data_IF_996781765585
#
_entry.id   IF_996781765585
#
_cell.length_a   1.000
_cell.length_b   1.000
_cell.length_c   1.000
_cell.angle_alpha   90.00
_cell.angle_beta   90.00
_cell.angle_gamma   90.00
#
_symmetry.space_group_name_H-M   'P 1'
#
loop_
_entity.id
_entity.type
_entity.pdbx_description
1 polymer ?
#
# COMPACT_ATOMS: atom_id res chain seq x y z
N UNK A 1 -28.11 50.56 -28.79
CA UNK A 1 -26.75 50.19 -29.50
C UNK A 1 -25.40 50.23 -28.36
N UNK A 2 -25.04 51.17 -27.61
CA UNK A 2 -23.95 50.75 -26.51
C UNK A 2 -23.86 50.18 -25.98
N UNK A 3 -24.94 49.99 -24.93
CA UNK A 3 -25.35 49.40 -23.95
C UNK A 3 -25.31 47.67 -24.00
N UNK A 4 -26.11 47.55 -25.34
CA UNK A 4 -26.25 46.04 -26.14
C UNK A 4 -24.64 45.93 -26.25
N UNK A 5 -23.74 46.62 -27.07
CA UNK A 5 -22.41 45.69 -27.01
C UNK A 5 -21.47 45.78 -25.74
N UNK A 6 -22.04 46.46 -24.94
CA UNK A 6 -21.31 45.83 -23.32
C UNK A 6 -21.92 44.63 -23.00
N UNK A 7 -22.95 44.19 -23.07
CA UNK A 7 -23.93 43.14 -22.45
C UNK A 7 -22.95 41.92 -23.51
N UNK A 8 -23.01 41.92 -24.69
CA UNK A 8 -22.02 41.03 -25.69
C UNK A 8 -20.62 41.23 -25.49
N UNK A 9 -19.95 41.57 -24.44
CA UNK A 9 -18.87 41.41 -24.68
C UNK A 9 -18.58 41.21 -23.42
N UNK A 10 -19.54 40.93 -22.59
CA UNK A 10 -19.37 40.31 -20.94
C UNK A 10 -19.87 38.98 -21.27
N UNK A 11 -20.42 38.40 -22.42
CA UNK A 11 -21.09 36.80 -22.01
C UNK A 11 -20.31 36.36 -23.23
N UNK A 12 -19.07 36.78 -23.75
CA UNK A 12 -18.50 36.04 -24.38
C UNK A 12 -16.65 35.63 -23.33
N UNK A 13 -16.44 35.66 -22.43
CA UNK A 13 -15.45 36.56 -21.32
C UNK A 13 -15.64 34.89 -20.44
N UNK A 14 -15.86 33.36 -21.03
CA UNK A 14 -15.44 32.61 -20.27
C UNK A 14 -14.45 32.23 -20.00
N UNK A 15 -14.03 31.89 -18.44
CA UNK A 15 -12.40 31.54 -18.47
C UNK A 15 -11.94 30.25 -18.32
N UNK A 16 -11.31 29.17 -18.92
CA UNK A 16 -10.90 28.18 -19.04
C UNK A 16 -11.16 27.63 -17.61
N UNK A 17 -11.14 26.62 -16.97
CA UNK A 17 -10.99 25.78 -15.39
C UNK A 17 -10.09 24.75 -15.81
N UNK A 18 -8.71 24.90 -15.36
CA UNK A 18 -7.94 24.26 -15.56
C UNK A 18 -8.37 23.05 -14.04
N UNK A 19 -8.39 21.63 -14.53
CA UNK A 19 -8.41 20.77 -12.89
C UNK A 19 -6.95 19.99 -13.06
N UNK A 20 -6.27 20.26 -11.83
CA UNK A 20 -5.00 19.56 -11.46
C UNK A 20 -5.28 17.89 -11.11
N UNK A 21 -4.72 16.91 -11.75
CA UNK A 21 -4.60 15.89 -11.76
C UNK A 21 -3.40 15.48 -10.81
N UNK A 22 -3.59 15.32 -9.17
CA UNK A 22 -2.85 14.72 -8.65
C UNK A 22 -2.58 12.86 -8.08
N UNK A 23 -1.87 12.64 -9.25
CA UNK A 23 -1.59 11.08 -9.31
C UNK A 23 -0.60 10.89 -7.77
N UNK A 24 -1.12 10.14 -7.11
CA UNK A 24 -0.51 9.88 -5.56
C UNK A 24 0.06 8.24 -5.95
N UNK A 25 1.06 7.94 -6.37
CA UNK A 25 1.82 6.48 -6.89
C UNK A 25 1.08 5.58 -5.68
N UNK A 26 1.03 4.47 -5.75
CA UNK A 26 1.22 3.50 -4.52
C UNK A 26 2.54 3.94 -4.21
N UNK A 27 2.30 3.64 -2.65
CA UNK A 27 3.63 3.53 -2.44
C UNK A 27 4.23 2.15 -2.45
N UNK A 28 5.98 2.49 -2.90
CA UNK A 28 6.25 1.01 -2.90
C UNK A 28 6.79 0.57 -1.10
N UNK A 29 6.45 -0.69 -0.94
CA UNK A 29 6.82 -1.15 0.60
C UNK A 29 8.32 -1.62 0.75
N UNK A 30 8.87 -0.69 0.65
CA UNK A 30 10.69 -0.57 0.61
C UNK A 30 11.17 -1.55 -0.64
N UNK A 31 12.84 -1.79 -0.51
CA UNK A 31 13.67 -2.62 -1.12
C UNK A 31 12.93 -3.65 -1.40
N UNK A 32 12.96 -4.24 -3.04
CA UNK A 32 12.35 -5.80 -3.19
C UNK A 32 13.19 -6.88 -2.67
N UNK A 33 14.15 -6.67 -2.39
CA UNK A 33 15.51 -7.89 -2.08
C UNK A 33 15.68 -9.00 -0.91
N UNK A 34 13.94 -9.25 -0.16
CA UNK A 34 13.92 -10.14 0.61
C UNK A 34 13.04 -10.96 0.17
N UNK A 35 13.51 -12.42 -0.35
CA UNK A 35 12.50 -13.30 -0.62
C UNK A 35 11.31 -13.58 -0.09
N UNK A 36 10.24 -13.79 -0.25
CA UNK A 36 8.65 -14.16 0.36
C UNK A 36 8.14 -15.14 -0.18
N UNK A 37 7.24 -16.16 0.28
CA UNK A 37 6.22 -16.61 -0.95
C UNK A 37 5.54 -16.14 -1.63
N UNK A 38 5.23 -16.56 -2.91
CA UNK A 38 4.37 -16.28 -3.74
C UNK A 38 3.07 -16.30 -3.56
N UNK A 39 2.28 -15.18 -4.41
CA UNK A 39 0.88 -16.13 -4.17
C UNK A 39 0.58 -17.37 -4.76
N UNK A 40 -0.28 -18.22 -4.16
CA UNK A 40 -0.28 -19.36 -4.77
C UNK A 40 0.52 -20.49 -3.95
N UNK A 41 1.76 -19.87 -3.16
CA UNK A 41 2.48 -21.08 -3.07
C UNK A 41 1.60 -21.86 -1.84
N UNK A 42 1.77 -23.40 -1.60
CA UNK A 42 1.26 -24.29 -0.33
C UNK A 42 2.06 -23.78 0.96
N UNK A 43 1.10 -24.50 2.00
CA UNK A 43 2.02 -23.91 3.20
C UNK A 43 2.96 -24.91 3.16
N UNK A 44 3.09 -26.32 2.84
CA UNK A 44 4.37 -27.43 2.56
C UNK A 44 5.22 -26.58 1.58
N UNK A 45 5.28 -25.68 0.59
CA UNK A 45 6.15 -25.32 0.10
C UNK A 45 6.96 -23.85 0.69
N UNK A 46 5.69 -23.59 1.46
CA UNK A 46 6.73 -22.00 2.56
C UNK A 46 7.27 -22.71 3.59
N UNK A 47 6.75 -23.46 4.44
CA UNK A 47 7.54 -24.52 5.43
C UNK A 47 8.79 -24.70 5.04
N UNK A 48 8.99 -25.46 3.65
CA UNK A 48 10.28 -26.31 3.28
C UNK A 48 11.03 -25.19 2.96
N UNK A 49 10.92 -23.72 2.09
CA UNK A 49 11.78 -22.88 1.65
C UNK A 49 12.16 -21.59 2.91
N UNK A 50 10.99 -21.56 3.99
CA UNK A 50 11.41 -20.63 5.05
C UNK A 50 11.92 -20.88 5.91
N UNK A 51 11.28 -22.60 6.43
CA UNK A 51 10.80 -23.09 8.15
C UNK A 51 9.70 -22.84 8.53
N UNK A 52 9.68 -23.22 9.90
CA UNK A 52 8.48 -22.83 10.99
C UNK A 52 8.29 -21.28 11.00
N UNK A 53 6.75 -21.31 11.33
CA UNK A 53 6.80 -19.54 11.89
C UNK A 53 7.39 -19.12 13.38
N UNK A 54 7.63 -17.78 13.63
CA UNK A 54 7.99 -17.68 14.76
C UNK A 54 6.20 -17.60 15.86
N UNK A 55 5.55 -17.13 14.51
CA UNK A 55 3.65 -17.21 15.25
C UNK A 55 2.77 -18.21 14.27
N UNK A 56 2.50 -18.58 14.80
CA UNK A 56 1.12 -19.38 13.49
C UNK A 56 -0.48 -18.97 14.09
N UNK A 57 -0.98 -18.18 13.65
CA UNK A 57 -2.36 -17.45 13.78
C UNK A 57 -3.81 -18.44 13.36
N UNK A 58 -4.05 -18.92 14.13
CA UNK A 58 -5.68 -19.72 13.94
C UNK A 58 -6.65 -18.94 12.44
N UNK A 59 -6.84 -19.50 12.02
CA UNK A 59 -7.99 -18.71 10.86
C UNK A 59 -9.39 -18.49 11.34
N UNK A 60 -9.34 -17.30 10.64
CA UNK A 60 -10.43 -16.38 11.31
C UNK A 60 -11.82 -15.78 9.96
N UNK A 61 -12.81 -15.74 10.56
CA UNK A 61 -13.73 -15.02 9.39
C UNK A 61 -14.00 -16.03 8.32
N UNK A 62 -15.11 -15.83 7.49
CA UNK A 62 -15.42 -16.69 6.15
C UNK A 62 -14.75 -15.93 4.88
N UNK A 63 -13.98 -16.49 3.66
CA UNK A 63 -13.26 -17.85 3.86
C UNK A 63 -12.17 -17.86 5.38
N UNK A 64 -11.86 -18.74 5.46
CA UNK A 64 -11.17 -18.73 6.50
C UNK A 64 -9.42 -18.48 6.14
N UNK A 65 -9.33 -17.40 6.69
CA UNK A 65 -7.74 -17.25 6.60
C UNK A 65 -6.83 -16.71 7.92
N UNK A 66 -5.71 -17.53 8.05
CA UNK A 66 -4.98 -17.73 8.27
C UNK A 66 -3.44 -17.20 8.23
N UNK A 67 -3.00 -16.86 8.98
CA UNK A 67 -1.25 -15.57 9.05
C UNK A 67 -0.15 -16.67 9.64
N UNK A 68 1.12 -16.80 9.63
CA UNK A 68 2.25 -17.01 9.70
C UNK A 68 3.05 -15.64 9.59
N UNK A 69 3.32 -15.76 11.52
CA UNK A 69 4.21 -14.46 11.39
C UNK A 69 5.94 -14.72 11.35
N UNK A 70 6.63 -14.37 10.40
CA UNK A 70 8.30 -14.33 10.59
C UNK A 70 8.84 -13.28 11.01
N UNK A 71 10.16 -13.23 11.27
CA UNK A 71 10.60 -12.21 11.74
C UNK A 71 10.42 -11.05 11.10
N UNK A 72 10.35 -10.69 9.98
CA UNK A 72 10.34 -9.36 8.91
C UNK A 72 9.46 -9.81 8.21
N UNK A 73 8.72 -10.35 8.15
CA UNK A 73 7.23 -10.42 7.34
C UNK A 73 5.97 -11.58 7.48
N UNK A 74 5.19 -11.38 7.49
CA UNK A 74 4.01 -11.57 7.80
C UNK A 74 2.93 -12.80 6.29
N UNK A 75 3.01 -14.19 6.49
CA UNK A 75 1.95 -14.50 4.87
C UNK A 75 0.73 -14.95 5.80
N UNK A 76 -0.11 -14.72 4.56
CA UNK A 76 -1.62 -15.26 4.65
C UNK A 76 -2.28 -16.06 3.94
N UNK A 77 -2.91 -16.82 4.28
CA UNK A 77 -2.95 -18.54 4.01
C UNK A 77 -4.90 -18.27 3.47
N UNK A 78 -5.45 -18.39 2.29
CA UNK A 78 -6.75 -18.98 2.52
C UNK A 78 -6.14 -20.66 2.53
N UNK A 79 -7.15 -21.57 3.13
CA UNK A 79 -7.07 -23.07 3.27
C UNK A 79 -5.35 -23.52 3.26
N UNK A 80 -4.78 -23.71 1.86
CA UNK A 80 -3.46 -24.60 2.25
C UNK A 80 -2.40 -23.60 1.20
N UNK A 81 -3.30 -22.39 0.90
CA UNK A 81 -2.73 -21.34 -0.24
C UNK A 81 -2.00 -19.92 0.39
N UNK A 82 -1.11 -19.33 -0.16
CA UNK A 82 -0.70 -18.04 0.39
C UNK A 82 -1.68 -17.23 -0.68
N UNK A 83 -2.27 -16.14 0.13
CA UNK A 83 -3.18 -15.19 -0.37
C UNK A 83 -2.21 -13.77 -0.93
N UNK A 84 -0.81 -13.42 0.37
CA UNK A 84 -0.57 -12.35 0.82
C UNK A 84 0.86 -12.66 1.37
N UNK A 85 1.72 -11.99 1.05
CA UNK A 85 2.91 -11.78 2.00
C UNK A 85 3.37 -10.31 2.02
N UNK A 86 3.03 -9.82 3.38
CA UNK A 86 3.45 -8.18 3.98
C UNK A 86 4.94 -8.54 4.57
N UNK A 87 5.41 -7.39 4.46
CA UNK A 87 6.52 -6.80 4.93
C UNK A 87 6.29 -5.88 5.61
N UNK A 88 6.75 -6.51 7.33
CA UNK A 88 6.52 -6.01 8.61
C UNK A 88 7.62 -4.15 8.13
N UNK A 89 6.71 -3.30 8.66
CA UNK A 89 7.34 -1.63 8.10
C UNK A 89 8.31 -1.79 9.05
N UNK A 90 9.39 -1.68 8.83
CA UNK A 90 10.56 -0.61 10.00
C UNK A 90 10.18 0.71 9.81
N UNK A 91 9.82 1.30 10.94
CA UNK A 91 9.71 2.80 11.26
C UNK A 91 11.28 3.29 11.29
N UNK A 92 11.75 3.24 10.00
CA UNK A 92 13.41 3.71 10.45
C UNK A 92 12.93 5.38 11.23
N UNK A 93 13.31 5.29 12.38
CA UNK A 93 13.69 6.68 13.45
C UNK A 93 14.08 7.67 12.70
N UNK A 94 12.68 7.98 12.00
CA UNK A 94 13.28 9.57 11.54
C UNK A 94 13.95 10.27 13.18
N UNK A 95 15.31 10.86 12.71
CA UNK A 95 15.61 11.34 14.07
C UNK A 95 14.54 12.50 14.68
N UNK A 96 14.10 12.06 16.37
CA UNK A 96 13.41 12.91 16.84
C UNK A 96 13.90 14.75 16.60
N UNK A 97 12.94 15.21 15.89
CA UNK A 97 13.26 16.98 15.65
C UNK A 97 14.00 17.68 17.07
N UNK A 98 14.33 16.65 18.03
CA UNK A 98 14.60 17.58 19.48
C UNK A 98 16.14 17.53 19.39
N UNK A 99 17.04 16.72 18.11
CA UNK A 99 18.33 17.47 18.05
C UNK A 99 18.57 17.88 17.14
N UNK A 100 17.58 19.28 17.06
CA UNK A 100 17.74 20.78 15.94
C UNK A 100 17.27 21.33 16.64
N UNK A 101 17.74 21.89 17.83
CA UNK A 101 17.71 23.21 18.20
C UNK A 101 18.94 23.76 18.87
N UNK A 102 19.46 24.70 18.41
CA UNK A 102 20.63 25.53 18.92
C UNK A 102 21.18 25.46 20.26
#
# INVERSE_FOLDING_TARGET
MRRLATLLLTLTFSPALFAEDIRIPVGQQGLSDMPMPARGDSKNLVLDRFGLADEERPAVGQPPISRWDYREFSVYFESDRVINSVRHHQRTQSPSKEDLQP
#
